data_IF_813892720974
#
_entry.id   IF_813892720974
#
_cell.length_a   1.000
_cell.length_b   1.000
_cell.length_c   1.000
_cell.angle_alpha   90.00
_cell.angle_beta   90.00
_cell.angle_gamma   90.00
#
_symmetry.space_group_name_H-M   'P 1'
#
loop_
_entity.id
_entity.type
_entity.pdbx_description
1 polymer ?
#
# COMPACT_ATOMS: atom_id res chain seq x y z
N UNK A 1 -9.10 27.25 -0.84
CA UNK A 1 -8.42 27.24 -1.63
C UNK A 1 -7.24 25.69 -1.49
N UNK A 2 -6.80 25.75 -0.41
CA UNK A 2 -5.77 24.46 -0.19
C UNK A 2 -6.38 23.21 -0.40
N UNK A 3 -7.65 22.84 -0.06
CA UNK A 3 -8.10 21.72 -0.03
C UNK A 3 -8.34 21.30 -1.83
N UNK A 4 -9.00 21.73 -2.43
CA UNK A 4 -9.38 21.62 -3.89
C UNK A 4 -8.04 21.63 -4.14
N UNK A 5 -7.00 22.39 -4.28
CA UNK A 5 -5.52 22.22 -4.53
C UNK A 5 -4.82 20.46 -4.71
N UNK A 6 -5.44 20.25 -3.11
CA UNK A 6 -4.75 19.04 -2.37
C UNK A 6 -5.39 17.91 -3.40
N UNK A 7 -6.65 17.88 -3.21
CA UNK A 7 -7.51 17.07 -3.95
C UNK A 7 -6.80 16.99 -5.61
N UNK A 8 -7.09 18.42 -6.40
CA UNK A 8 -6.66 18.24 -7.69
C UNK A 8 -4.76 17.04 -7.78
N UNK A 9 -3.94 17.46 -6.89
CA UNK A 9 -2.80 16.75 -6.56
C UNK A 9 -3.03 15.19 -6.35
N UNK A 10 -3.87 14.73 -5.60
CA UNK A 10 -3.97 13.47 -5.53
C UNK A 10 -4.74 13.03 -6.83
N UNK A 11 -5.69 13.46 -7.45
CA UNK A 11 -6.32 12.94 -8.74
C UNK A 11 -5.19 12.97 -9.64
N UNK A 12 -4.40 13.61 -9.64
CA UNK A 12 -3.34 13.89 -11.03
C UNK A 12 -2.31 12.56 -10.82
N UNK A 13 -1.88 12.23 -9.74
CA UNK A 13 -1.16 10.69 -9.09
C UNK A 13 -1.83 9.89 -9.35
N UNK A 14 -3.17 9.70 -8.93
CA UNK A 14 -3.88 8.50 -9.65
C UNK A 14 -3.99 7.82 -11.36
N UNK A 15 -4.22 9.59 -11.64
CA UNK A 15 -4.70 9.45 -13.15
C UNK A 15 -2.96 9.61 -14.21
N UNK A 16 -1.93 9.32 -13.39
CA UNK A 16 -0.45 9.53 -13.71
C UNK A 16 -0.08 8.00 -13.63
N UNK A 17 -0.47 6.96 -12.31
CA UNK A 17 0.01 5.76 -12.11
C UNK A 17 -1.13 4.70 -12.19
N UNK A 18 -2.14 5.23 -13.23
CA UNK A 18 -3.29 3.69 -13.25
C UNK A 18 -2.96 3.51 -14.58
N UNK A 19 -1.71 2.89 -15.38
CA UNK A 19 -1.64 2.36 -16.19
C UNK A 19 0.10 1.22 -15.93
N UNK A 20 0.29 1.65 -14.16
CA UNK A 20 1.29 0.81 -13.80
C UNK A 20 1.01 -0.02 -12.81
N UNK A 21 1.86 -1.11 -12.65
CA UNK A 21 1.85 -1.84 -10.87
C UNK A 21 1.62 -0.67 -9.95
N UNK A 22 0.81 -0.49 -9.32
CA UNK A 22 0.02 -0.32 -8.23
C UNK A 22 -0.24 -0.61 -6.71
N UNK A 23 0.60 -0.46 -6.02
CA UNK A 23 0.61 -0.68 -4.41
C UNK A 23 -0.46 0.21 -3.59
N UNK A 24 -1.62 -0.37 -2.95
CA UNK A 24 -2.58 0.55 -2.49
C UNK A 24 -2.21 0.44 -1.13
N UNK A 25 -1.90 0.76 -0.56
CA UNK A 25 -1.31 0.77 1.36
C UNK A 25 -2.32 1.40 2.24
N UNK A 26 -2.82 0.87 2.52
CA UNK A 26 -3.62 0.86 3.81
C UNK A 26 -3.08 1.05 5.34
N UNK A 27 -2.85 1.74 6.23
CA UNK A 27 -1.74 1.76 6.93
C UNK A 27 -3.25 2.33 8.67
N UNK A 28 -3.68 1.15 8.80
CA UNK A 28 -4.14 1.43 10.46
C UNK A 28 -5.70 2.05 9.95
N UNK A 29 -6.49 2.05 9.12
CA UNK A 29 -7.39 2.70 8.74
C UNK A 29 -8.95 1.41 8.73
N UNK A 30 -9.59 2.68 9.95
CA UNK A 30 -10.38 1.40 10.62
C UNK A 30 -11.96 1.85 9.91
N UNK A 31 -13.16 1.36 10.62
CA UNK A 31 -14.56 1.02 9.81
C UNK A 31 -14.81 2.56 9.80
N UNK A 32 -14.80 3.26 10.67
CA UNK A 32 -15.60 4.65 10.73
C UNK A 32 -15.99 5.70 9.66
N UNK A 33 -15.23 5.41 8.84
CA UNK A 33 -15.27 6.28 7.78
C UNK A 33 -14.86 5.93 6.27
N UNK A 34 -15.29 4.82 6.12
CA UNK A 34 -15.12 3.74 5.04
C UNK A 34 -14.75 4.74 3.39
N UNK A 35 -15.79 5.49 3.14
CA UNK A 35 -15.97 6.30 2.30
C UNK A 35 -14.43 7.24 1.91
N UNK A 36 -13.64 7.09 2.88
CA UNK A 36 -12.48 8.38 2.59
C UNK A 36 -11.44 7.65 2.04
N UNK A 37 -11.11 6.28 2.44
CA UNK A 37 -9.89 5.37 2.02
C UNK A 37 -10.36 4.09 1.47
N UNK A 38 -11.00 3.08 2.27
CA UNK A 38 -11.24 1.59 1.94
C UNK A 38 -11.80 1.41 0.83
N UNK A 39 -13.36 2.27 0.52
CA UNK A 39 -14.25 2.02 -0.22
C UNK A 39 -13.33 2.79 -1.83
N UNK A 40 -12.87 3.60 -1.76
CA UNK A 40 -11.97 4.54 -3.02
C UNK A 40 -11.19 3.04 -3.16
N UNK A 41 -10.03 2.73 -2.24
CA UNK A 41 -9.23 1.99 -2.79
C UNK A 41 -9.44 0.24 -3.34
N UNK A 42 -10.82 0.09 -2.82
CA UNK A 42 -10.67 -1.36 -3.03
C UNK A 42 -12.18 -0.95 -4.85
N UNK A 43 -12.67 -0.11 -5.08
CA UNK A 43 -12.92 0.37 -6.53
C UNK A 43 -11.40 0.52 -7.21
N UNK A 44 -10.52 1.08 -7.12
CA UNK A 44 -8.93 1.53 -7.51
C UNK A 44 -8.60 -0.32 -8.08
N UNK A 45 -8.51 -1.15 -6.69
CA UNK A 45 -8.00 -2.40 -6.91
C UNK A 45 -8.89 -3.06 -8.30
N UNK A 46 -10.53 -2.97 -7.85
CA UNK A 46 -11.33 -3.66 -9.06
C UNK A 46 -10.58 -3.09 -10.79
N UNK A 47 -10.80 -1.48 -10.48
CA UNK A 47 -10.97 -1.00 -11.86
C UNK A 47 -9.50 -1.06 -12.51
N UNK A 48 -8.27 -0.56 -12.05
CA UNK A 48 -7.02 -0.95 -12.46
C UNK A 48 -6.44 -2.28 -12.52
N UNK A 49 -6.08 -2.83 -13.80
CA UNK A 49 -5.46 -3.79 -14.10
C UNK A 49 -4.61 -4.75 -13.28
N UNK A 50 -3.43 -3.93 -12.52
CA UNK A 50 -2.03 -4.72 -12.24
C UNK A 50 -2.28 -3.55 -10.58
N UNK A 51 -3.32 -3.40 -9.96
CA UNK A 51 -3.51 -2.47 -8.48
C UNK A 51 -3.59 -4.01 -8.17
N UNK A 52 -2.58 -3.78 -7.08
CA UNK A 52 -3.08 -4.43 -5.78
C UNK A 52 -3.25 -3.92 -3.92
N UNK A 53 -4.01 -4.29 -3.32
CA UNK A 53 -4.16 -3.59 -2.24
C UNK A 53 -3.45 -4.41 -1.00
N UNK A 54 -3.17 -3.97 0.17
CA UNK A 54 -2.40 -3.86 1.14
C UNK A 54 -2.77 -3.62 2.43
N UNK A 55 -3.50 -4.30 3.25
CA UNK A 55 -3.74 -3.39 4.61
C UNK A 55 -3.14 -4.11 5.61
N UNK A 56 -2.71 -3.25 6.47
CA UNK A 56 -2.17 -2.93 7.29
C UNK A 56 -2.89 -2.43 8.76
N UNK A 57 -3.00 -3.87 9.75
CA UNK A 57 -3.90 -3.09 11.00
C UNK A 57 -3.77 -3.64 12.28
N UNK A 58 -3.55 -3.15 13.42
CA UNK A 58 -3.84 -4.09 14.96
C UNK A 58 -4.48 -5.06 14.98
N UNK A 59 -5.66 -4.94 14.69
CA UNK A 59 -6.90 -5.09 14.62
C UNK A 59 -8.02 -4.91 13.31
N UNK A 60 -8.79 -5.99 12.94
CA UNK A 60 -9.32 -6.02 11.89
C UNK A 60 -9.33 -7.32 10.90
N UNK A 61 -10.34 -8.03 9.89
CA UNK A 61 -10.30 -9.03 9.77
C UNK A 61 -9.78 -8.86 8.07
N UNK A 62 -9.63 -10.05 7.42
CA UNK A 62 -9.15 -10.48 6.41
C UNK A 62 -9.07 -9.56 5.41
N UNK A 63 -8.44 -10.09 4.30
CA UNK A 63 -8.97 -8.91 2.88
C UNK A 63 -10.04 -9.00 2.15
N UNK A 64 -10.50 -8.06 1.31
CA UNK A 64 -11.95 -8.30 0.84
C UNK A 64 -12.04 -9.30 -0.34
N UNK A 65 -12.66 -10.41 -0.11
CA UNK A 65 -13.06 -11.77 -0.77
C UNK A 65 -12.96 -11.34 -2.34
N UNK A 66 -14.14 -9.95 -3.18
CA UNK A 66 -14.29 -9.56 -4.09
C UNK A 66 -12.96 -9.42 -4.94
N UNK A 67 -11.83 -9.03 -4.54
CA UNK A 67 -10.53 -8.35 -4.58
C UNK A 67 -9.43 -9.80 -5.17
N UNK A 68 -9.92 -10.58 -4.57
CA UNK A 68 -9.43 -11.85 -4.91
C UNK A 68 -7.90 -12.13 -4.08
N UNK A 69 -7.42 -12.48 -5.46
CA UNK A 69 -5.53 -12.73 -4.95
C UNK A 69 -5.08 -11.31 -5.45
N UNK A 70 -5.71 -9.71 -5.52
CA UNK A 70 -4.91 -8.35 -5.90
C UNK A 70 -5.31 -7.90 -4.03
N UNK A 71 -5.80 -8.89 -3.26
CA UNK A 71 -5.98 -8.03 -2.08
C UNK A 71 -5.61 -8.86 -0.89
N UNK A 72 -4.76 -8.29 0.41
CA UNK A 72 -3.95 -9.29 1.17
C UNK A 72 -4.55 -8.17 2.75
N UNK A 73 -3.77 -8.76 3.42
CA UNK A 73 -4.48 -7.81 4.94
C UNK A 73 -3.48 -8.67 5.91
N UNK A 74 -2.50 -7.81 6.26
CA UNK A 74 -1.55 -7.85 7.52
C UNK A 74 -2.06 -7.29 8.87
N UNK A 75 -1.97 -8.58 9.94
CA UNK A 75 -2.55 -8.30 11.08
C UNK A 75 -0.96 -7.98 11.76
N UNK A 76 -0.68 -6.79 12.70
CA UNK A 76 0.53 -6.05 12.73
C UNK A 76 0.44 -4.74 13.45
N UNK A 77 1.06 -4.41 14.50
CA UNK A 77 1.38 -3.16 14.81
C UNK A 77 2.34 -2.56 13.87
N UNK A 78 1.76 -1.28 13.27
CA UNK A 78 2.81 -0.37 12.63
C UNK A 78 3.95 0.10 12.82
N UNK A 79 4.24 0.12 14.08
CA UNK A 79 5.49 0.30 14.64
C UNK A 79 6.64 -0.87 14.14
N UNK A 80 5.86 -2.05 14.85
CA UNK A 80 6.63 -3.11 14.13
C UNK A 80 7.14 -3.11 12.65
N UNK A 81 6.16 -3.07 12.33
CA UNK A 81 6.06 -3.70 10.84
C UNK A 81 6.99 -2.69 10.07
N UNK A 82 6.93 -1.28 10.67
CA UNK A 82 7.81 -0.26 9.95
C UNK A 82 9.39 -0.41 10.35
N UNK A 83 9.31 -0.38 11.15
CA UNK A 83 11.02 -0.93 12.12
C UNK A 83 11.58 -2.22 11.38
N UNK A 84 10.75 -3.63 10.84
CA UNK A 84 11.30 -4.34 10.69
C UNK A 84 11.21 -4.37 9.07
N UNK A 85 10.78 -3.21 8.06
CA UNK A 85 10.86 -3.24 7.06
C UNK A 85 12.42 -2.29 6.92
N UNK A 86 12.34 -1.43 7.83
CA UNK A 86 13.23 -0.57 7.60
C UNK A 86 14.48 -1.52 7.76
N UNK A 87 14.91 -2.39 8.61
CA UNK A 87 16.01 -3.23 9.17
C UNK A 87 16.35 -4.44 7.32
N UNK A 88 15.26 -4.70 7.25
CA UNK A 88 15.18 -5.65 5.85
C UNK A 88 15.97 -5.11 4.41
N UNK A 89 15.53 -4.08 4.56
CA UNK A 89 16.23 -2.93 3.40
C UNK A 89 17.90 -2.67 3.72
N UNK A 90 18.20 -2.09 5.61
CA UNK A 90 19.65 -2.66 5.42
C UNK A 90 20.41 -3.97 5.18
N UNK A 91 20.09 -5.16 5.23
CA UNK A 91 19.93 -5.79 5.28
C UNK A 91 20.39 -6.62 3.79
N UNK A 92 19.46 -5.87 2.97
CA UNK A 92 19.83 -6.28 1.54
C UNK A 92 20.59 -5.62 0.96
N UNK A 93 20.60 -4.37 1.26
CA UNK A 93 21.66 -3.13 1.04
C UNK A 93 22.96 -3.65 1.14
N UNK A 94 23.28 -4.62 2.57
CA UNK A 94 24.46 -5.07 3.26
C UNK A 94 24.68 -5.98 2.22
N UNK A 95 24.23 -7.08 1.72
CA UNK A 95 24.04 -8.58 1.11
C UNK A 95 24.22 -7.91 -0.36
N UNK A 96 23.85 -6.92 -0.96
CA UNK A 96 24.01 -6.43 -2.52
C UNK A 96 25.52 -6.17 -2.72
N UNK A 97 26.30 -5.36 -1.46
CA UNK A 97 27.64 -4.61 -1.60
C UNK A 97 28.53 -5.67 -1.49
N UNK A 98 28.24 -7.14 -1.13
CA UNK A 98 29.34 -8.13 -1.13
C UNK A 98 29.31 -9.12 -2.35
N UNK A 99 28.03 -9.26 -2.72
CA UNK A 99 28.37 -9.67 -4.29
C UNK A 99 29.50 -8.92 -5.78
N UNK A 100 29.88 -7.67 -4.91
CA UNK A 100 30.97 -6.80 -6.02
C UNK A 100 32.17 -7.60 -5.37
N UNK A 101 32.65 -8.00 -5.19
CA UNK A 101 33.84 -8.31 -4.61
C UNK A 101 34.27 -9.70 -5.05
N UNK A 102 34.17 -9.87 -6.53
CA UNK A 102 35.04 -11.19 -6.94
C UNK A 102 34.05 -11.48 -8.61
N UNK A 103 35.03 -10.65 -9.30
CA UNK A 103 34.58 -11.04 -10.66
C UNK A 103 36.10 -10.28 -11.47
#
# INVERSE_FOLDING_TARGET
AAWRESLGRYERFVCERSSGRVLLLELGVGEMTPGIITLPFWSMTAKLPDAHLLSVNISGDSAPLQLGSRAEAILADLSMLLSAARTGDEQRSSSRRVSCVDA
#
